data_IF_283090642603
#
_entry.id   IF_283090642603
#
_cell.length_a   1.000
_cell.length_b   1.000
_cell.length_c   1.000
_cell.angle_alpha   90.00
_cell.angle_beta   90.00
_cell.angle_gamma   90.00
#
_symmetry.space_group_name_H-M   'P 1'
#
loop_
_entity.id
_entity.type
_entity.pdbx_description
1 polymer ?
#
# COMPACT_ATOMS: atom_id res chain seq x y z
N UNK A 1 -3.99 -19.96 19.82
CA UNK A 1 -4.97 -20.47 18.39
C UNK A 1 -5.22 -19.30 17.32
N UNK A 2 -5.08 -19.31 16.30
CA UNK A 2 -5.15 -18.28 15.15
C UNK A 2 -6.31 -18.65 14.61
N UNK A 3 -7.77 -18.55 15.17
CA UNK A 3 -8.75 -18.30 14.53
C UNK A 3 -9.09 -17.66 13.07
N UNK A 4 -8.87 -18.03 12.04
CA UNK A 4 -9.11 -16.87 10.92
C UNK A 4 -10.81 -16.75 10.80
N UNK A 5 -10.96 -15.91 11.51
CA UNK A 5 -12.55 -15.00 11.98
C UNK A 5 -12.72 -15.03 10.30
N UNK A 6 -14.62 -15.30 10.29
CA UNK A 6 -15.32 -14.83 8.53
C UNK A 6 -14.78 -13.72 8.41
N UNK A 7 -14.57 -12.69 8.99
CA UNK A 7 -14.43 -11.28 9.26
C UNK A 7 -13.32 -10.62 8.52
N UNK A 8 -12.12 -11.65 9.34
CA UNK A 8 -10.74 -11.63 7.92
C UNK A 8 -10.42 -11.53 7.01
N UNK A 9 -11.18 -12.32 6.33
CA UNK A 9 -11.30 -12.66 4.62
C UNK A 9 -12.39 -11.83 4.19
N UNK A 10 -13.52 -11.57 4.64
CA UNK A 10 -14.15 -10.19 4.14
C UNK A 10 -13.51 -8.74 3.92
N UNK A 11 -12.83 -8.47 4.84
CA UNK A 11 -12.29 -7.55 5.03
C UNK A 11 -11.12 -7.42 4.44
N UNK A 12 -10.14 -8.49 3.99
CA UNK A 12 -9.35 -8.50 3.26
C UNK A 12 -9.71 -8.44 1.92
N UNK A 13 -10.73 -9.06 1.06
CA UNK A 13 -11.52 -8.64 0.35
C UNK A 13 -12.12 -7.28 -0.19
N UNK A 14 -12.49 -6.44 1.04
CA UNK A 14 -12.98 -5.16 0.88
C UNK A 14 -11.89 -4.34 0.69
N UNK A 15 -10.57 -4.30 1.11
CA UNK A 15 -9.51 -3.71 1.20
C UNK A 15 -8.77 -3.45 -0.34
N UNK A 16 -8.46 -5.20 -0.93
CA UNK A 16 -8.11 -5.25 -1.78
C UNK A 16 -8.94 -4.86 -3.42
N UNK A 17 -10.67 -4.48 -3.26
CA UNK A 17 -11.15 -3.81 -3.88
C UNK A 17 -11.13 -2.58 -3.95
N UNK A 18 -10.91 -1.86 -2.68
CA UNK A 18 -10.32 -0.91 -2.47
C UNK A 18 -9.27 -0.12 -3.31
N UNK A 19 -8.61 -1.09 -3.27
CA UNK A 19 -6.90 -0.94 -3.80
C UNK A 19 -6.87 -1.10 -5.33
N UNK A 20 -7.49 -1.93 -6.15
CA UNK A 20 -7.88 -2.30 -7.60
C UNK A 20 -8.61 -1.16 -7.61
N UNK A 21 -9.64 -0.29 -7.16
CA UNK A 21 -10.40 0.81 -7.71
C UNK A 21 -9.51 1.77 -6.99
N UNK A 22 -8.96 2.26 -6.36
CA UNK A 22 -7.64 3.68 -6.70
C UNK A 22 -6.99 3.32 -7.61
N UNK A 23 -6.56 2.04 -8.11
CA UNK A 23 -5.37 1.60 -9.12
C UNK A 23 -5.92 1.91 -10.81
N UNK A 24 -7.51 1.96 -10.52
CA UNK A 24 -8.19 1.97 -12.26
C UNK A 24 -8.67 3.49 -12.12
N UNK A 25 -8.56 3.87 -10.78
CA UNK A 25 -9.19 5.56 -10.75
C UNK A 25 -7.69 6.25 -11.25
N UNK A 26 -6.75 6.36 -10.32
CA UNK A 26 -5.67 6.56 -11.51
C UNK A 26 -5.16 6.19 -12.53
N UNK A 27 -5.23 5.30 -13.21
CA UNK A 27 -4.96 4.76 -14.50
C UNK A 27 -6.07 5.62 -15.53
N UNK A 28 -7.09 5.73 -15.21
CA UNK A 28 -8.17 6.94 -15.52
C UNK A 28 -7.61 8.19 -15.62
N UNK A 29 -7.32 8.80 -14.24
CA UNK A 29 -6.72 10.58 -14.20
C UNK A 29 -5.63 10.46 -14.99
N UNK A 30 -4.87 9.62 -14.88
CA UNK A 30 -3.39 9.94 -15.70
C UNK A 30 -3.27 9.63 -17.33
N UNK A 31 -4.38 9.13 -17.51
CA UNK A 31 -5.21 8.57 -19.06
C UNK A 31 -5.54 10.21 -19.45
N UNK A 32 -6.46 10.61 -18.83
CA UNK A 32 -7.34 11.75 -19.10
C UNK A 32 -6.27 13.56 -18.97
N UNK A 33 -4.99 13.41 -18.13
CA UNK A 33 -4.38 14.58 -18.05
C UNK A 33 -3.50 14.88 -19.39
N UNK A 34 -3.17 15.73 -20.00
CA UNK A 34 -2.14 15.88 -20.81
C UNK A 34 -1.08 16.00 -20.34
N UNK A 35 -0.08 15.07 -20.15
CA UNK A 35 0.69 15.17 -19.43
C UNK A 35 2.06 14.87 -20.88
N UNK A 36 3.03 15.97 -19.99
CA UNK A 36 4.50 16.38 -21.01
C UNK A 36 5.27 15.26 -20.79
N UNK A 37 4.85 14.10 -21.49
CA UNK A 37 5.82 13.47 -21.55
C UNK A 37 7.21 13.61 -21.65
N UNK A 38 8.14 14.69 -21.66
CA UNK A 38 9.63 14.84 -21.78
C UNK A 38 9.50 14.82 -20.30
N UNK A 39 8.38 16.00 -19.52
CA UNK A 39 9.18 16.13 -18.29
C UNK A 39 8.92 15.21 -17.60
N UNK A 40 7.98 13.94 -17.30
CA UNK A 40 7.33 13.11 -17.02
C UNK A 40 8.48 11.91 -17.16
N UNK A 41 9.80 11.96 -18.23
CA UNK A 41 10.54 11.16 -18.22
C UNK A 41 12.06 11.80 -17.90
N UNK A 42 12.03 13.25 -17.78
CA UNK A 42 12.78 13.75 -17.37
C UNK A 42 13.08 13.67 -15.07
N UNK A 43 11.99 13.87 -15.17
CA UNK A 43 11.63 13.48 -13.74
C UNK A 43 11.92 12.14 -13.30
N UNK A 44 10.98 11.20 -13.95
CA UNK A 44 11.68 10.02 -13.40
C UNK A 44 13.51 9.58 -13.73
N UNK A 45 14.30 10.29 -14.88
CA UNK A 45 15.40 9.62 -14.65
C UNK A 45 16.25 10.90 -13.45
N UNK A 46 15.45 11.82 -13.37
CA UNK A 46 16.58 12.47 -12.10
C UNK A 46 16.47 12.04 -10.47
N UNK A 47 15.34 11.28 -10.91
CA UNK A 47 14.93 10.20 -9.40
C UNK A 47 15.45 9.26 -9.07
N UNK A 48 16.11 8.64 -9.95
CA UNK A 48 16.71 7.50 -10.11
C UNK A 48 18.16 8.07 -9.78
N UNK A 49 18.30 7.35 -8.16
CA UNK A 49 19.99 7.40 -7.84
C UNK A 49 20.81 6.62 -8.73
N UNK A 50 21.69 7.38 -8.59
CA UNK A 50 23.10 7.03 -9.37
C UNK A 50 23.69 5.48 -9.39
N UNK A 51 23.46 4.84 -8.14
CA UNK A 51 23.97 3.68 -7.39
C UNK A 51 22.87 2.54 -8.16
N UNK A 52 21.51 2.84 -8.59
CA UNK A 52 20.45 2.25 -9.38
C UNK A 52 21.08 2.25 -10.87
N UNK A 53 21.53 3.24 -11.55
CA UNK A 53 22.02 3.32 -13.07
C UNK A 53 23.15 2.22 -13.44
N UNK A 54 23.88 1.62 -11.81
CA UNK A 54 25.05 1.00 -12.07
C UNK A 54 24.55 -0.27 -11.68
N UNK A 55 23.90 -0.80 -11.01
CA UNK A 55 23.39 -1.87 -10.72
C UNK A 55 22.89 -3.18 -11.57
N UNK A 56 23.20 -4.41 -11.27
CA UNK A 56 23.45 -5.60 -12.12
C UNK A 56 21.86 -5.72 -12.21
N UNK A 57 20.61 -6.57 -13.21
CA UNK A 57 19.98 -6.98 -13.24
C UNK A 57 19.42 -7.79 -12.23
N UNK A 58 20.49 -8.49 -11.91
CA UNK A 58 19.49 -9.69 -10.75
C UNK A 58 19.82 -8.81 -8.91
N UNK A 59 20.51 -7.51 -9.02
CA UNK A 59 20.17 -7.07 -7.87
C UNK A 59 19.38 -5.77 -7.37
N UNK A 60 18.62 -5.09 -8.67
CA UNK A 60 17.47 -4.93 -8.93
C UNK A 60 16.42 -5.79 -8.43
N UNK A 61 16.20 -6.78 -8.71
CA UNK A 61 15.14 -8.17 -8.32
C UNK A 61 15.13 -8.58 -7.43
N UNK A 62 16.78 -8.44 -6.51
CA UNK A 62 16.91 -8.59 -5.14
C UNK A 62 16.22 -7.37 -4.19
N UNK A 63 16.73 -5.95 -4.96
CA UNK A 63 16.24 -4.72 -3.89
C UNK A 63 14.72 -4.85 -4.02
N UNK A 64 14.38 -5.12 -5.01
CA UNK A 64 12.52 -5.22 -5.12
C UNK A 64 12.27 -5.90 -4.01
N UNK A 65 12.17 -7.55 -4.21
CA UNK A 65 11.91 -8.35 -3.22
C UNK A 65 12.35 -7.74 -1.88
N UNK A 66 13.31 -7.40 -1.36
CA UNK A 66 13.52 -6.70 -0.31
C UNK A 66 12.74 -5.83 0.69
N UNK A 67 12.58 -4.57 -0.73
CA UNK A 67 11.71 -3.52 -0.63
C UNK A 67 10.36 -3.93 -0.04
N UNK A 68 9.59 -4.73 -1.19
CA UNK A 68 7.91 -4.82 -1.05
C UNK A 68 7.65 -6.55 -0.17
N UNK A 69 9.07 -7.21 0.29
CA UNK A 69 8.67 -8.26 1.20
C UNK A 69 8.42 -7.84 2.32
N UNK A 70 9.81 -6.75 2.50
CA UNK A 70 10.13 -6.66 4.21
C UNK A 70 10.08 -5.12 4.39
N UNK A 71 10.18 -4.46 3.94
CA UNK A 71 10.45 -2.66 3.94
C UNK A 71 9.49 -2.23 4.44
N UNK A 72 8.52 -2.37 3.43
CA UNK A 72 6.60 -1.51 3.11
C UNK A 72 6.34 -2.46 3.97
N UNK A 73 5.88 -3.87 4.21
CA UNK A 73 5.39 -4.53 5.32
C UNK A 73 5.50 -3.97 6.90
N UNK A 74 6.93 -3.97 7.00
CA UNK A 74 7.55 -3.53 8.30
C UNK A 74 7.14 -1.81 8.70
N UNK A 75 7.05 -0.83 7.52
CA UNK A 75 6.66 0.14 8.05
C UNK A 75 5.28 0.39 7.64
N UNK A 76 4.02 -0.65 6.93
CA UNK A 76 2.52 -0.85 7.34
C UNK A 76 2.90 -1.19 8.86
N UNK A 77 3.64 -2.29 9.82
CA UNK A 77 3.73 -2.89 10.79
C UNK A 77 3.64 -1.60 11.87
N UNK A 78 4.59 -0.57 11.75
CA UNK A 78 5.10 0.49 12.54
C UNK A 78 3.69 1.24 12.46
N UNK A 79 3.44 1.97 11.51
CA UNK A 79 2.15 2.66 10.85
C UNK A 79 1.26 1.99 11.72
N UNK A 80 0.74 0.47 12.38
CA UNK A 80 -0.37 0.33 12.81
C UNK A 80 -0.14 0.39 14.22
N UNK A 81 1.32 0.14 14.97
CA UNK A 81 1.19 0.76 16.18
C UNK A 81 0.51 2.19 16.89
N UNK A 82 0.28 2.93 15.99
CA UNK A 82 -0.43 3.77 16.18
C UNK A 82 -1.71 4.41 16.05
N UNK A 83 -1.96 4.51 17.23
CA UNK A 83 -3.66 4.04 17.45
C UNK A 83 -5.07 5.02 16.36
N UNK A 84 -4.44 4.63 15.03
CA UNK A 84 -5.29 5.63 14.17
C UNK A 84 -5.76 4.62 13.07
N UNK A 85 -6.80 4.03 12.84
CA UNK A 85 -7.51 2.93 12.51
C UNK A 85 -6.98 2.77 10.73
N UNK A 86 -6.70 4.01 9.87
CA UNK A 86 -6.40 3.50 8.57
C UNK A 86 -4.70 4.21 8.13
N UNK A 87 -3.75 4.43 9.63
CA UNK A 87 -2.25 5.08 9.25
C UNK A 87 -1.42 3.59 8.08
N UNK A 88 -1.97 2.40 8.48
CA UNK A 88 -1.31 1.36 7.79
C UNK A 88 -1.52 1.05 6.53
N UNK A 89 -2.95 2.05 6.35
CA UNK A 89 -3.06 1.64 4.49
C UNK A 89 -2.21 2.25 3.52
N UNK A 90 -1.60 3.74 4.01
CA UNK A 90 -0.62 4.66 3.40
C UNK A 90 -0.06 4.08 2.27
N UNK A 91 0.67 2.74 3.00
CA UNK A 91 1.77 2.36 1.95
C UNK A 91 0.98 1.31 0.97
N UNK A 92 -0.05 1.12 1.12
CA UNK A 92 -1.24 -0.20 0.32
C UNK A 92 -1.65 1.09 -0.73
N UNK A 93 -2.12 2.09 -0.31
CA UNK A 93 -2.36 3.39 -1.20
C UNK A 93 -1.60 3.45 -2.29
N UNK A 94 0.04 4.32 -1.82
CA UNK A 94 1.29 4.11 -2.41
C UNK A 94 1.37 3.15 -3.92
N UNK A 95 0.86 1.56 -2.73
CA UNK A 95 1.52 0.54 -3.81
C UNK A 95 0.64 0.31 -5.05
N UNK A 96 -0.88 1.00 -4.94
CA UNK A 96 -1.68 1.06 -5.89
C UNK A 96 -1.86 2.21 -6.92
N UNK A 97 -1.29 3.02 -6.31
CA UNK A 97 -1.47 4.73 -7.22
C UNK A 97 -0.16 4.45 -8.16
N UNK A 98 1.17 3.67 -7.95
CA UNK A 98 2.22 4.16 -8.91
C UNK A 98 2.07 3.40 -10.03
N UNK A 99 1.84 1.79 -10.01
CA UNK A 99 1.49 1.22 -10.72
C UNK A 99 0.34 1.85 -11.56
N UNK A 100 -0.71 1.86 -11.31
CA UNK A 100 -1.51 3.01 -11.69
C UNK A 100 -1.36 4.28 -12.77
N UNK A 101 -0.95 4.70 -12.12
CA UNK A 101 0.16 5.78 -13.62
C UNK A 101 1.40 5.16 -14.60
N UNK A 102 2.01 4.39 -14.27
CA UNK A 102 2.50 3.81 -15.03
C UNK A 102 1.80 2.86 -16.44
N UNK A 103 0.69 2.27 -15.58
CA UNK A 103 0.00 1.57 -16.94
C UNK A 103 -1.01 2.81 -17.66
N UNK A 104 -0.96 3.96 -17.04
CA UNK A 104 -2.02 4.92 -17.59
C UNK A 104 -0.94 5.76 -18.51
N UNK A 105 0.01 5.94 -18.32
CA UNK A 105 1.01 6.67 -19.17
C UNK A 105 1.03 5.09 -20.38
N UNK A 106 1.60 4.20 -20.36
CA UNK A 106 1.57 2.97 -20.98
C UNK A 106 0.32 3.57 -22.01
N UNK A 107 -0.22 3.72 -21.87
CA UNK A 107 -2.34 3.25 -22.61
C UNK A 107 -1.71 4.77 -23.54
N UNK A 108 -1.60 5.74 -22.98
CA UNK A 108 -1.46 6.94 -23.88
C UNK A 108 -0.04 6.83 -24.41
N UNK A 109 0.47 6.48 -24.07
CA UNK A 109 1.90 6.49 -25.48
C UNK A 109 1.22 5.90 -26.66
N UNK A 110 0.53 4.19 -26.82
CA UNK A 110 0.46 3.54 -27.66
C UNK A 110 -0.20 2.46 -26.77
N UNK A 111 -1.30 2.28 -27.18
CA UNK A 111 -2.60 0.84 -26.49
C UNK A 111 -1.84 -0.51 -26.89
N UNK A 112 -1.24 -0.71 -27.92
CA UNK A 112 -0.82 -2.25 -28.34
C UNK A 112 0.59 -2.60 -27.72
N UNK A 113 1.56 -0.96 -27.64
CA UNK A 113 2.50 -1.49 -26.33
C UNK A 113 2.73 -1.59 -25.29
N UNK A 114 0.91 -0.65 -24.74
CA UNK A 114 0.50 -1.39 -23.67
C UNK A 114 0.64 -2.19 -23.20
N UNK A 115 -0.47 -2.93 -23.87
CA UNK A 115 -1.33 -4.65 -23.40
C UNK A 115 -0.25 -5.32 -23.74
N UNK A 116 1.14 -5.48 -24.35
CA UNK A 116 2.29 -5.96 -24.13
C UNK A 116 3.42 -6.25 -22.97
N UNK A 117 3.23 -4.71 -22.40
CA UNK A 117 3.88 -4.54 -21.24
C UNK A 117 3.26 -4.70 -19.67
N UNK A 118 1.65 -4.74 -20.20
CA UNK A 118 0.70 -4.69 -18.84
C UNK A 118 0.17 -5.93 -18.53
N UNK A 119 0.11 -7.00 -19.54
CA UNK A 119 -0.08 -8.27 -19.48
C UNK A 119 0.26 -8.83 -18.29
N UNK A 120 2.01 -8.99 -18.81
CA UNK A 120 2.85 -9.86 -17.91
C UNK A 120 2.69 -9.43 -16.57
N UNK A 121 2.79 -7.71 -16.48
CA UNK A 121 2.89 -7.08 -14.88
C UNK A 121 1.81 -7.66 -14.09
N UNK A 122 0.78 -7.54 -15.03
CA UNK A 122 -0.57 -7.68 -14.05
C UNK A 122 -0.75 -8.79 -13.14
N UNK A 123 -0.11 -10.19 -13.45
CA UNK A 123 -0.23 -11.03 -12.17
C UNK A 123 1.05 -11.08 -10.92
N UNK A 124 1.95 -10.14 -11.49
CA UNK A 124 2.58 -9.70 -10.12
C UNK A 124 1.79 -8.44 -8.80
N UNK A 125 1.78 -7.53 -9.80
CA UNK A 125 1.26 -6.47 -9.25
C UNK A 125 -0.37 -6.99 -8.59
N UNK A 126 -0.87 -7.88 -9.02
CA UNK A 126 -2.15 -8.77 -8.38
C UNK A 126 -1.32 -9.34 -7.22
N UNK A 127 -0.74 -10.06 -7.26
CA UNK A 127 -0.03 -10.96 -5.84
C UNK A 127 0.21 -10.28 -4.87
N UNK A 128 1.05 -9.00 -5.07
CA UNK A 128 1.67 -8.43 -4.32
C UNK A 128 0.66 -7.08 -3.81
N UNK A 129 -0.60 -6.63 -3.99
CA UNK A 129 -1.69 -5.70 -3.62
C UNK A 129 -2.55 -6.99 -2.86
N UNK A 130 -2.39 -8.10 -3.46
CA UNK A 130 -3.41 -9.05 -2.61
C UNK A 130 -2.25 -9.49 -1.44
N UNK A 131 -1.17 -10.23 -1.11
CA UNK A 131 0.05 -10.05 -0.07
C UNK A 131 -0.18 -8.76 1.38
N UNK A 132 -0.45 -6.93 0.76
CA UNK A 132 -0.01 -6.42 1.77
C UNK A 132 -1.75 -6.54 1.94
N UNK A 133 -2.93 -6.61 1.04
CA UNK A 133 -4.16 -6.91 1.69
C UNK A 133 -4.00 -7.39 3.40
N UNK A 134 -4.27 -8.85 2.77
CA UNK A 134 -3.83 -9.92 3.55
C UNK A 134 -2.98 -9.23 5.10
N UNK A 135 -2.16 -8.58 5.01
CA UNK A 135 -1.11 -8.13 6.13
C UNK A 135 -2.20 -6.67 6.59
N UNK A 136 -2.60 -6.14 5.91
CA UNK A 136 -3.13 -5.09 6.61
C UNK A 136 -4.70 -5.57 7.56
N UNK A 137 -5.07 -6.60 6.70
CA UNK A 137 -5.94 -7.31 7.68
C UNK A 137 -5.97 -7.90 8.90
N UNK A 138 -4.63 -8.38 8.83
CA UNK A 138 -3.71 -9.06 10.23
C UNK A 138 -3.52 -7.47 11.60
N UNK A 139 -3.22 -6.18 10.46
CA UNK A 139 -3.12 -5.10 11.23
C UNK A 139 -3.79 -4.69 11.63
N UNK A 140 -5.03 -4.84 11.11
CA UNK A 140 -6.12 -3.97 11.42
C UNK A 140 -6.85 -4.46 12.94
N UNK A 141 -6.69 -6.43 13.26
CA UNK A 141 -6.99 -6.78 14.39
C UNK A 141 -5.56 -6.48 15.43
N UNK A 142 -4.31 -5.89 15.14
CA UNK A 142 -3.56 -5.27 16.18
C UNK A 142 -3.97 -4.31 16.37
N UNK A 143 -4.08 -3.36 15.94
CA UNK A 143 -4.47 -1.96 15.99
C UNK A 143 -5.79 -1.69 16.61
N UNK A 144 -7.04 -2.53 16.56
CA UNK A 144 -8.17 -2.49 17.05
C UNK A 144 -7.64 -2.81 18.62
N UNK A 145 -6.84 -4.10 19.12
CA UNK A 145 -6.36 -4.76 20.42
C UNK A 145 -5.73 -3.36 20.58
N UNK A 146 -5.19 -2.39 20.50
CA UNK A 146 -4.14 -1.62 20.83
C UNK A 146 -5.29 -0.19 21.22
N UNK A 147 -5.87 0.07 20.52
CA UNK A 147 -7.11 1.44 20.45
C UNK A 147 -7.79 0.67 22.17
N UNK A 148 -8.39 -0.79 22.09
CA UNK A 148 -9.26 -0.91 23.10
C UNK A 148 -8.70 -0.89 24.17
N UNK A 149 -7.00 -1.23 24.21
CA UNK A 149 -6.57 -1.37 25.36
C UNK A 149 -5.91 0.28 26.00
N UNK A 150 -5.56 1.16 25.40
CA UNK A 150 -5.75 2.48 25.14
C UNK A 150 -7.14 3.20 25.78
N UNK A 151 -8.37 3.24 25.25
CA UNK A 151 -9.05 3.27 25.84
C UNK A 151 -9.51 3.10 27.10
N UNK A 152 -9.46 1.42 27.51
CA UNK A 152 -9.81 1.35 28.66
C UNK A 152 -8.86 1.40 29.56
N UNK A 153 -6.89 1.91 29.88
CA UNK A 153 -6.71 2.26 30.57
C UNK A 153 -7.19 4.03 30.92
N UNK A 154 -7.56 4.98 29.82
CA UNK A 154 -7.97 6.20 30.20
C UNK A 154 -9.40 6.49 30.48
N UNK A 155 -10.32 5.04 30.58
CA UNK A 155 -11.69 5.46 30.95
C UNK A 155 -11.95 4.93 32.82
N UNK A 156 -10.18 3.92 33.13
CA UNK A 156 -9.81 3.66 33.96
C UNK A 156 -9.20 4.73 34.86
N UNK A 157 -8.99 5.65 34.37
CA UNK A 157 -8.44 6.99 35.31
C UNK A 157 -9.30 7.80 35.26
N UNK A 158 -10.13 7.74 34.59
CA UNK A 158 -11.45 9.10 34.96
C UNK A 158 -11.90 8.58 35.92
N UNK A 159 -12.56 7.26 35.79
CA UNK A 159 -13.40 6.65 36.82
C UNK A 159 -12.38 6.73 38.62
N UNK A 160 -11.56 6.49 38.18
CA UNK A 160 -10.15 6.47 39.79
C UNK A 160 -9.94 8.04 40.17
N UNK A 161 -10.51 9.02 39.15
CA UNK A 161 -10.19 10.46 39.78
C UNK A 161 -11.62 10.94 40.09
N UNK A 162 -12.42 10.63 40.16
CA UNK A 162 -13.76 10.56 40.89
C UNK A 162 -14.13 10.01 42.03
N UNK A 163 -13.35 8.89 42.79
CA UNK A 163 -13.26 8.27 43.91
C UNK A 163 -11.89 8.84 44.67
N UNK A 164 -11.51 9.64 44.44
CA UNK A 164 -10.52 10.62 45.06
C UNK A 164 -10.96 12.23 45.56
N UNK A 165 -11.72 12.49 44.89
CA UNK A 165 -12.55 13.93 45.10
C UNK A 165 -14.14 13.82 45.93
N UNK A 166 -14.21 12.61 46.58
CA UNK A 166 -15.56 12.11 47.33
C UNK A 166 -15.14 11.70 49.06
#
# INVERSE_FOLDING_TARGET
>A
MLTIEKGFISRTLKIFLFSIGIMILTVAITYSIDINMKEVIKSIDNGIPGSVKSSSGLERVFEYIVNNGIVVPLQMFILSLIPIQFLYLFNLIYSSILPGIVMGIAIKINVYKAIIIIVPILPHTTLEILGFCIFASALYQFNKSIRIKISDIFKKDSIKSFYIVC
#
